data_IF_765508370322
#
_entry.id   IF_765508370322
#
_cell.length_a   1.000
_cell.length_b   1.000
_cell.length_c   1.000
_cell.angle_alpha   90.00
_cell.angle_beta   90.00
_cell.angle_gamma   90.00
#
_symmetry.space_group_name_H-M   'P 1'
#
loop_
_entity.id
_entity.type
_entity.pdbx_description
1 polymer ?
#
# COMPACT_ATOMS: atom_id res chain seq x y z
N UNK A 1 -16.20 9.58 -4.61
CA UNK A 1 -16.07 9.03 -6.07
C UNK A 1 -16.04 7.56 -5.97
N UNK A 2 -17.00 6.57 -6.86
CA UNK A 2 -16.45 5.60 -6.36
C UNK A 2 -15.47 4.82 -7.75
N UNK A 3 -14.31 4.20 -7.40
CA UNK A 3 -13.56 3.81 -8.06
C UNK A 3 -13.40 2.63 -8.96
N UNK A 4 -14.12 1.82 -8.17
CA UNK A 4 -14.15 0.47 -8.25
C UNK A 4 -12.48 -0.60 -8.25
N UNK A 5 -12.13 -0.32 -7.16
CA UNK A 5 -10.78 -0.38 -7.09
C UNK A 5 -10.38 -2.02 -6.05
N UNK A 6 -11.81 -2.70 -5.59
CA UNK A 6 -11.63 -3.12 -4.47
C UNK A 6 -11.39 -4.44 -5.30
N UNK A 7 -10.63 -5.44 -4.42
CA UNK A 7 -9.84 -6.79 -5.07
C UNK A 7 -8.83 -6.79 -5.52
N UNK A 8 -8.84 -5.69 -6.38
CA UNK A 8 -7.61 -5.25 -7.48
C UNK A 8 -6.42 -4.68 -6.84
N UNK A 9 -5.12 -5.50 -7.61
CA UNK A 9 -4.29 -5.70 -6.99
C UNK A 9 -3.08 -4.35 -7.79
N UNK A 10 -2.20 -3.85 -7.27
CA UNK A 10 -1.42 -3.04 -7.25
C UNK A 10 -0.02 -2.68 -6.61
N UNK A 11 0.94 -2.09 -7.29
CA UNK A 11 2.60 -2.27 -6.90
C UNK A 11 2.26 -1.23 -7.04
N UNK A 12 3.06 -0.78 -5.84
CA UNK A 12 3.82 0.68 -5.45
C UNK A 12 4.67 1.05 -4.79
N UNK A 13 5.55 1.43 -5.43
CA UNK A 13 7.12 1.80 -5.64
C UNK A 13 7.57 2.82 -4.20
N UNK A 14 8.62 3.05 -3.47
CA UNK A 14 9.02 4.15 -2.70
C UNK A 14 7.65 4.05 -1.54
N UNK A 15 6.78 3.36 -1.25
CA UNK A 15 5.41 3.62 -0.80
C UNK A 15 5.76 3.86 0.93
N UNK A 16 6.87 3.97 1.29
CA UNK A 16 6.94 4.76 2.67
C UNK A 16 6.81 5.29 3.60
N UNK A 17 6.75 6.59 1.94
CA UNK A 17 7.06 8.03 2.59
C UNK A 17 6.24 9.10 1.77
N UNK A 18 5.97 10.00 1.38
CA UNK A 18 5.70 11.42 0.47
C UNK A 18 4.10 10.62 -0.22
N UNK A 19 4.06 10.45 -1.69
CA UNK A 19 3.41 10.32 -2.46
C UNK A 19 3.22 8.96 -2.66
N UNK A 20 4.14 7.84 -2.71
CA UNK A 20 4.10 6.39 -2.34
C UNK A 20 3.10 6.21 -1.58
N UNK A 21 3.83 6.75 -0.14
CA UNK A 21 2.61 5.93 1.04
C UNK A 21 1.41 6.85 0.81
N UNK A 22 0.91 7.92 0.51
CA UNK A 22 -0.47 8.44 0.28
C UNK A 22 -1.31 7.59 -0.91
N UNK A 23 -0.74 7.29 -1.75
CA UNK A 23 -1.05 6.47 -3.12
C UNK A 23 -1.91 4.69 -2.21
N UNK A 24 -0.27 4.38 -1.70
CA UNK A 24 -0.59 3.28 -1.21
C UNK A 24 -1.97 2.91 -0.40
N UNK A 25 -1.56 4.16 0.89
CA UNK A 25 -3.11 4.18 1.65
C UNK A 25 -4.03 4.04 0.74
N UNK A 26 -4.29 5.29 0.01
CA UNK A 26 -5.55 5.40 -1.11
C UNK A 26 -6.27 3.95 -1.30
N UNK A 27 -5.49 3.36 -1.86
CA UNK A 27 -5.77 1.88 -2.86
C UNK A 27 -5.94 1.36 -1.66
N UNK A 28 -5.53 1.14 -0.45
CA UNK A 28 -5.99 0.41 0.64
C UNK A 28 -7.24 0.69 1.45
N UNK A 29 -7.49 1.96 1.36
CA UNK A 29 -9.08 2.35 2.03
C UNK A 29 -9.99 2.15 0.80
N UNK A 30 -9.77 2.04 -0.53
CA UNK A 30 -10.55 1.93 -1.69
C UNK A 30 -10.88 0.11 -1.62
N UNK A 31 -10.11 -0.53 -0.78
CA UNK A 31 -10.50 -2.30 -1.21
C UNK A 31 -9.62 -2.79 -1.53
N UNK A 32 -8.30 -2.34 -2.29
CA UNK A 32 -7.65 -2.42 -2.75
C UNK A 32 -6.50 -3.63 -2.03
N UNK A 33 -5.72 -4.28 -2.87
CA UNK A 33 -4.65 -5.14 -2.60
C UNK A 33 -3.32 -4.37 -2.66
N UNK A 34 -2.63 -4.75 -2.13
CA UNK A 34 -1.17 -3.52 -2.54
C UNK A 34 -0.01 -4.03 -2.34
N UNK A 35 1.00 -4.39 -3.44
CA UNK A 35 2.25 -4.93 -3.60
C UNK A 35 3.03 -3.57 -2.93
N UNK A 36 3.79 -3.25 -1.67
CA UNK A 36 4.65 -2.15 -1.78
C UNK A 36 6.42 -2.62 -1.49
N UNK A 37 7.07 -1.99 -2.00
CA UNK A 37 8.56 -1.49 -1.95
C UNK A 37 9.10 -0.44 -1.18
N UNK A 38 10.01 -0.62 -0.75
CA UNK A 38 11.31 0.77 -0.38
C UNK A 38 12.23 0.14 0.72
N UNK A 39 13.38 1.22 0.16
CA UNK A 39 14.91 0.78 0.99
C UNK A 39 14.61 0.51 2.31
N UNK A 40 14.02 0.51 3.15
CA UNK A 40 13.84 0.64 4.94
C UNK A 40 12.98 -0.38 4.90
N UNK A 41 13.12 -2.10 5.39
CA UNK A 41 12.57 -2.53 5.82
C UNK A 41 11.31 -2.38 7.13
N UNK A 42 11.83 -1.72 7.46
CA UNK A 42 11.47 -0.93 9.58
C UNK A 42 10.18 -0.67 8.78
N UNK A 43 10.12 0.59 7.67
CA UNK A 43 9.56 1.66 7.46
C UNK A 43 8.06 0.55 6.55
N UNK A 44 8.42 -0.44 5.85
CA UNK A 44 7.64 -1.20 5.50
C UNK A 44 7.02 -2.16 6.10
N UNK A 45 7.72 -2.81 7.09
CA UNK A 45 6.65 -3.19 8.04
C UNK A 45 5.64 -2.36 8.87
N UNK A 46 5.80 -1.26 9.54
CA UNK A 46 5.21 0.06 10.37
C UNK A 46 3.97 0.07 9.08
N UNK A 47 4.41 0.08 7.94
CA UNK A 47 3.17 0.77 7.07
C UNK A 47 2.10 -0.36 6.48
N UNK A 48 2.85 -2.19 6.61
CA UNK A 48 2.08 -3.00 6.63
C UNK A 48 1.02 -3.41 7.50
N UNK A 49 1.89 -3.06 9.24
CA UNK A 49 0.47 -3.12 10.09
C UNK A 49 -0.70 -2.31 10.10
N UNK A 50 -0.66 -1.11 9.44
CA UNK A 50 -1.82 -0.21 9.08
C UNK A 50 -2.91 -1.06 8.41
N UNK A 51 -2.82 -2.49 7.19
CA UNK A 51 -3.12 -2.70 6.36
C UNK A 51 -3.02 -4.41 6.24
N UNK A 52 -3.21 -5.01 7.47
CA UNK A 52 -2.22 -6.32 7.28
C UNK A 52 -2.75 -7.57 6.39
N UNK A 53 -4.39 -7.42 5.69
CA UNK A 53 -5.02 -8.03 4.91
C UNK A 53 -4.81 -7.63 3.37
N UNK A 54 -4.12 -6.47 3.31
CA UNK A 54 -4.01 -6.13 1.97
C UNK A 54 -2.88 -5.61 1.40
N UNK A 55 -1.87 -5.82 2.35
CA UNK A 55 -0.59 -5.65 1.64
C UNK A 55 0.53 -6.76 1.74
N UNK A 56 1.72 -6.74 0.57
CA UNK A 56 2.63 -7.59 0.76
C UNK A 56 3.44 -6.97 0.33
N UNK A 57 4.90 -7.04 0.95
CA UNK A 57 6.11 -6.08 1.21
C UNK A 57 7.52 -7.47 0.05
N UNK A 58 7.71 -6.58 -1.22
CA UNK A 58 8.34 -7.09 -2.07
C UNK A 58 9.81 -6.19 -2.02
#
# INVERSE_FOLDING_TARGET
MNLDLKDKLFVVTGATSGFGKAIASRLCEEGAQVIINARTEANLKQFASQYPDQIEIV
#
